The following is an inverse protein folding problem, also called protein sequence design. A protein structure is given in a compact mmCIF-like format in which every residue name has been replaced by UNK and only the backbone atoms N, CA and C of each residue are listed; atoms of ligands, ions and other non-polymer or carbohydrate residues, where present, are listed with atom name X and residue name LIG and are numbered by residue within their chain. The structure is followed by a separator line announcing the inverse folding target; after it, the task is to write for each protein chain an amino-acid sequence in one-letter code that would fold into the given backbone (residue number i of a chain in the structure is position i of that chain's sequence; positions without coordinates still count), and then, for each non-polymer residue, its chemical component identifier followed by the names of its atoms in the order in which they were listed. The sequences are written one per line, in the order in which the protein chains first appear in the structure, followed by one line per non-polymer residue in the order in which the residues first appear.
data_IF_050568203074
#
_entry.id   IF_050568203074
#
_cell.length_a   1.000
_cell.length_b   1.000
_cell.length_c   1.000
_cell.angle_alpha   90.00
_cell.angle_beta   90.00
_cell.angle_gamma   90.00
#
_symmetry.space_group_name_H-M   'P 1'
#
loop_
_entity.id
_entity.type
_entity.pdbx_description
1 polymer ?
#
# COMPACT_ATOMS: atom_id res chain seq x y z
N UNK A 1 17.16 -26.50 -16.29
CA UNK A 1 16.71 -26.57 -14.96
C UNK A 1 17.25 -26.94 -13.90
N UNK A 2 17.54 -26.01 -13.00
CA UNK A 2 18.75 -26.08 -11.75
C UNK A 2 17.60 -26.74 -11.10
N UNK A 3 18.81 -28.22 -10.30
CA UNK A 3 18.21 -28.86 -9.54
C UNK A 3 17.77 -27.81 -7.68
N UNK A 4 17.06 -28.09 -6.99
CA UNK A 4 16.61 -27.32 -5.74
C UNK A 4 17.37 -27.86 -4.80
N UNK A 5 18.40 -27.15 -4.73
CA UNK A 5 19.14 -27.10 -3.87
C UNK A 5 18.58 -27.74 -2.09
N UNK A 6 19.36 -28.54 -1.88
CA UNK A 6 18.34 -29.31 -0.43
C UNK A 6 18.46 -27.74 0.96
N UNK A 7 17.71 -27.67 1.53
CA UNK A 7 17.29 -26.71 2.74
C UNK A 7 18.59 -27.15 3.66
N UNK A 8 19.51 -26.34 3.94
CA UNK A 8 20.09 -26.78 5.24
C UNK A 8 19.16 -26.87 5.97
N UNK A 9 19.77 -28.55 6.93
CA UNK A 9 18.84 -28.86 8.24
C UNK A 9 18.71 -27.45 9.33
N UNK A 10 19.85 -26.83 9.45
CA UNK A 10 20.49 -25.65 10.18
C UNK A 10 20.76 -24.24 9.67
N UNK A 11 20.19 -23.35 10.01
CA UNK A 11 20.45 -21.93 9.34
C UNK A 11 20.66 -21.44 10.20
N UNK A 12 22.25 -20.73 9.97
CA UNK A 12 23.10 -19.89 11.06
C UNK A 12 23.37 -18.46 10.37
N UNK A 13 22.81 -17.48 11.69
CA UNK A 13 23.00 -16.46 11.66
C UNK A 13 24.04 -15.51 12.24
N UNK A 14 24.56 -14.40 11.97
CA UNK A 14 25.92 -14.11 12.16
C UNK A 14 25.95 -12.89 13.43
N UNK A 15 25.03 -12.27 13.22
CA UNK A 15 24.62 -10.78 14.30
C UNK A 15 23.23 -11.16 15.08
N UNK A 16 23.96 -11.46 16.70
CA UNK A 16 22.85 -11.65 17.79
C UNK A 16 21.90 -10.98 17.70
N UNK A 17 22.04 -9.22 17.40
CA UNK A 17 20.92 -8.66 17.34
C UNK A 17 20.14 -8.75 16.50
N UNK A 18 20.39 -8.85 15.35
CA UNK A 18 19.60 -9.06 14.23
C UNK A 18 18.96 -10.06 14.22
N UNK A 19 19.46 -11.50 15.08
CA UNK A 19 18.79 -12.12 15.54
C UNK A 19 18.02 -12.78 15.92
N UNK A 20 17.58 -11.92 17.12
CA UNK A 20 16.89 -11.54 18.05
C UNK A 20 15.69 -10.76 17.47
N UNK A 21 15.98 -10.13 16.83
CA UNK A 21 14.95 -9.06 15.86
C UNK A 21 13.93 -9.99 14.68
N UNK A 22 14.83 -11.06 14.43
CA UNK A 22 14.62 -11.88 13.56
C UNK A 22 13.11 -12.95 14.35
N UNK A 23 13.65 -13.55 15.49
CA UNK A 23 13.13 -14.22 16.52
C UNK A 23 11.33 -13.30 16.63
N UNK A 24 11.81 -12.09 17.13
CA UNK A 24 10.01 -10.94 17.67
C UNK A 24 10.76 -10.91 19.26
N UNK A 25 9.66 -10.47 19.90
CA UNK A 25 8.99 -10.59 21.11
C UNK A 25 8.25 -12.21 21.37
N UNK A 26 9.25 -12.89 22.25
CA UNK A 26 8.86 -14.13 22.41
C UNK A 26 8.96 -15.22 21.65
N UNK A 27 9.44 -14.75 20.46
CA UNK A 27 9.74 -15.95 19.40
C UNK A 27 8.68 -15.61 18.86
N UNK A 28 7.62 -14.32 18.38
CA UNK A 28 6.35 -14.39 18.03
C UNK A 28 6.32 -14.30 16.53
N UNK A 29 7.24 -14.13 16.01
CA UNK A 29 7.71 -14.47 14.61
C UNK A 29 7.47 -15.96 13.99
N UNK A 30 8.67 -16.60 14.67
CA UNK A 30 8.59 -18.02 14.29
C UNK A 30 7.41 -18.93 14.86
N UNK A 31 6.71 -18.53 15.81
CA UNK A 31 5.50 -19.14 15.67
C UNK A 31 4.52 -18.49 15.08
N UNK A 32 4.70 -17.72 14.49
CA UNK A 32 3.78 -17.34 13.21
C UNK A 32 4.26 -17.91 12.24
N UNK A 33 5.20 -18.05 11.75
CA UNK A 33 5.86 -18.97 10.43
C UNK A 33 5.61 -20.51 10.85
N UNK A 34 5.86 -21.33 12.08
CA UNK A 34 5.27 -22.17 11.56
C UNK A 34 3.72 -22.95 11.41
N UNK A 35 3.10 -21.76 12.18
CA UNK A 35 1.43 -22.11 11.99
C UNK A 35 1.03 -21.93 10.60
N UNK A 36 1.97 -21.02 9.79
CA UNK A 36 1.00 -20.88 8.28
C UNK A 36 2.02 -21.87 7.26
N UNK A 37 2.82 -22.37 7.83
CA UNK A 37 3.98 -23.57 6.86
C UNK A 37 3.58 -25.03 7.06
N UNK A 38 3.39 -24.93 8.66
CA UNK A 38 3.23 -26.23 9.13
C UNK A 38 4.50 -27.01 9.42
N UNK A 39 5.71 -26.29 9.87
CA UNK A 39 6.71 -26.94 9.97
C UNK A 39 7.56 -26.39 11.62
N UNK A 40 8.13 -27.69 12.36
CA UNK A 40 8.60 -27.02 13.65
C UNK A 40 10.27 -26.54 13.33
N UNK A 41 10.32 -25.40 14.07
CA UNK A 41 11.49 -24.20 14.42
C UNK A 41 12.12 -24.68 15.58
N UNK A 42 13.01 -25.26 15.98
CA UNK A 42 13.85 -25.20 17.30
C UNK A 42 15.40 -24.19 17.19
N UNK A 43 14.95 -23.71 18.49
CA UNK A 43 16.44 -22.32 18.14
C UNK A 43 17.80 -22.92 19.02
N UNK A 44 18.54 -22.86 19.16
CA UNK A 44 19.77 -22.94 19.23
C UNK A 44 20.91 -21.90 19.23
N UNK A 45 21.24 -21.23 20.32
CA UNK A 45 22.50 -20.07 19.72
C UNK A 45 21.83 -19.22 18.96
N UNK A 46 22.42 -19.01 17.98
CA UNK A 46 21.93 -18.12 17.06
C UNK A 46 22.07 -19.34 15.57
N UNK A 47 21.41 -20.49 15.42
CA UNK A 47 20.66 -21.31 14.63
C UNK A 47 19.46 -21.63 14.75
N UNK A 48 18.91 -21.79 13.60
CA UNK A 48 17.90 -22.44 13.40
C UNK A 48 17.31 -23.61 12.78
N UNK A 49 16.92 -24.82 13.78
CA UNK A 49 17.17 -26.39 12.99
C UNK A 49 15.05 -26.16 12.47
N UNK A 50 15.25 -26.56 10.91
CA UNK A 50 13.65 -26.91 10.62
C UNK A 50 13.52 -28.63 10.55
N UNK A 51 12.31 -28.78 11.06
CA UNK A 51 11.52 -30.32 10.92
C UNK A 51 10.23 -29.75 10.20
N UNK A 52 10.04 -30.83 9.50
CA UNK A 52 8.50 -30.99 8.62
C UNK A 52 9.01 -31.41 7.27
N UNK A 53 7.77 -31.06 6.30
CA UNK A 53 7.93 -31.35 4.74
C UNK A 53 9.26 -31.05 4.25
N UNK A 54 9.34 -31.87 3.33
CA UNK A 54 11.25 -30.43 2.77
C UNK A 54 10.53 -29.62 1.75
N UNK A 55 9.32 -29.70 1.54
CA UNK A 55 8.87 -28.46 0.64
C UNK A 55 8.69 -27.22 1.42
N UNK A 56 7.98 -27.49 2.91
CA UNK A 56 7.84 -26.63 3.89
C UNK A 56 8.73 -25.86 4.63
N UNK A 57 9.59 -26.89 4.95
CA UNK A 57 10.88 -26.69 5.03
C UNK A 57 11.88 -25.18 4.55
N UNK A 58 12.18 -25.83 3.09
CA UNK A 58 12.66 -25.08 2.06
C UNK A 58 12.33 -23.51 2.23
N UNK A 59 10.51 -23.11 2.25
CA UNK A 59 10.20 -22.35 2.18
C UNK A 59 10.13 -21.07 3.60
N UNK A 60 10.25 -22.10 4.82
CA UNK A 60 10.20 -21.26 5.92
C UNK A 60 11.39 -20.49 6.05
N UNK A 61 13.08 -21.88 5.51
CA UNK A 61 14.18 -21.44 5.07
C UNK A 61 14.35 -20.33 3.92
N UNK A 62 13.78 -20.12 3.16
CA UNK A 62 13.65 -18.88 2.01
C UNK A 62 13.23 -17.71 3.17
N UNK A 63 12.07 -17.71 3.62
CA UNK A 63 11.38 -16.51 4.81
C UNK A 63 12.39 -16.51 5.29
N UNK A 64 12.76 -16.93 6.84
CA UNK A 64 13.55 -16.56 7.29
C UNK A 64 15.01 -16.14 7.08
N UNK A 65 15.82 -16.46 5.57
CA UNK A 65 17.10 -15.61 5.33
C UNK A 65 16.43 -14.51 4.72
N UNK A 66 15.57 -14.21 3.80
CA UNK A 66 15.22 -13.37 3.53
C UNK A 66 14.62 -12.29 4.14
N UNK A 67 14.20 -12.20 5.94
CA UNK A 67 13.68 -11.79 6.55
C UNK A 67 14.90 -10.83 7.00
N UNK A 68 15.99 -11.72 7.69
CA UNK A 68 17.36 -11.20 7.64
C UNK A 68 18.07 -10.73 6.94
N UNK A 69 18.06 -10.59 5.72
CA UNK A 69 18.33 -9.66 4.76
C UNK A 69 17.79 -8.19 4.77
N UNK A 70 16.76 -8.56 5.24
CA UNK A 70 15.91 -6.85 5.03
C UNK A 70 16.22 -6.34 6.42
N UNK A 71 16.55 -7.05 7.97
CA UNK A 71 16.97 -6.52 9.41
C UNK A 71 18.62 -5.98 9.03
N UNK A 72 18.93 -6.51 8.34
CA UNK A 72 20.58 -6.13 8.01
C UNK A 72 20.82 -4.90 7.04
N UNK A 73 19.80 -4.87 6.01
CA UNK A 73 19.36 -2.99 5.67
C UNK A 73 18.55 -2.10 6.55
N UNK A 74 18.72 -2.52 7.49
CA UNK A 74 17.68 -1.79 8.66
C UNK A 74 16.15 -1.40 8.83
N UNK A 75 15.73 -2.76 7.77
CA UNK A 75 13.83 -2.90 8.20
C UNK A 75 13.57 -3.64 9.06
N UNK A 76 12.73 -2.98 9.87
CA UNK A 76 12.30 -3.18 11.09
C UNK A 76 10.99 -4.39 10.66
N UNK A 77 11.33 -5.60 11.23
CA UNK A 77 10.10 -6.87 10.98
C UNK A 77 8.86 -6.65 11.68
N UNK A 78 7.78 -6.93 11.32
CA UNK A 78 6.34 -6.98 12.24
C UNK A 78 6.18 -8.47 11.97
N UNK A 79 5.14 -8.82 13.22
CA UNK A 79 4.23 -9.99 13.36
C UNK A 79 3.61 -9.94 11.29
N UNK A 80 2.72 -9.02 11.10
CA UNK A 80 2.47 -9.29 9.70
C UNK A 80 3.22 -9.12 8.45
N UNK A 81 4.40 -9.01 8.41
CA UNK A 81 5.43 -9.05 7.53
C UNK A 81 5.97 -10.55 7.31
N UNK A 82 5.43 -11.56 8.49
CA UNK A 82 6.00 -12.86 8.15
C UNK A 82 5.06 -13.09 7.17
N UNK A 83 3.83 -13.03 7.36
CA UNK A 83 2.74 -13.31 6.73
C UNK A 83 2.98 -12.83 5.39
N UNK A 84 2.98 -11.92 4.87
CA UNK A 84 3.00 -10.98 3.59
C UNK A 84 4.40 -12.28 3.08
N UNK A 85 5.51 -12.03 3.54
CA UNK A 85 6.49 -12.65 3.37
C UNK A 85 6.28 -14.52 2.56
N UNK A 86 5.56 -15.10 4.01
CA UNK A 86 5.05 -16.18 3.34
C UNK A 86 4.27 -16.47 1.78
N UNK A 87 3.37 -15.38 2.19
CA UNK A 87 2.37 -15.10 0.91
C UNK A 87 2.83 -15.17 -0.34
N UNK A 88 4.10 -14.08 -0.66
CA UNK A 88 4.99 -14.00 -1.41
C UNK A 88 5.26 -15.28 -2.05
N UNK A 89 6.41 -15.75 -0.96
CA UNK A 89 7.05 -16.27 -1.61
C UNK A 89 6.54 -18.17 -1.63
N UNK A 90 5.14 -18.48 -1.19
CA UNK A 90 4.28 -19.27 -1.38
C UNK A 90 4.06 -19.24 -2.85
N UNK A 91 3.58 -18.01 -3.41
CA UNK A 91 3.64 -17.66 -5.10
C UNK A 91 4.16 -17.62 -5.74
N UNK A 92 5.12 -17.50 -5.27
CA UNK A 92 6.63 -17.09 -6.58
C UNK A 92 7.63 -17.44 -5.18
N UNK A 93 8.21 -18.73 -5.24
CA UNK A 93 9.87 -19.01 -4.65
C UNK A 93 11.03 -18.06 -5.09
N UNK A 94 11.30 -17.92 -6.33
CA UNK A 94 11.95 -16.78 -6.73
C UNK A 94 12.11 -15.36 -6.69
N UNK A 95 10.62 -14.80 -5.78
CA UNK A 95 10.60 -13.39 -5.14
C UNK A 95 11.43 -12.78 -4.77
N UNK A 96 12.29 -11.94 -4.24
CA UNK A 96 12.99 -11.43 -3.59
C UNK A 96 12.03 -10.38 -2.68
N UNK A 97 12.17 -10.64 -1.40
CA UNK A 97 11.22 -10.24 -0.12
C UNK A 97 11.79 -8.57 -0.54
N UNK A 98 13.20 -8.26 -0.47
CA UNK A 98 14.13 -6.86 -0.71
C UNK A 98 13.24 -6.20 -1.45
N UNK A 99 12.68 -6.39 -2.99
CA UNK A 99 12.41 -5.46 -4.28
C UNK A 99 11.43 -5.08 -3.52
N UNK A 100 10.87 -5.72 -2.68
CA UNK A 100 8.91 -5.39 -2.25
C UNK A 100 9.24 -4.72 -1.41
N UNK A 101 9.90 -5.29 0.11
CA UNK A 101 9.72 -4.19 1.19
C UNK A 101 10.45 -3.08 1.08
N UNK A 102 11.40 -2.98 0.74
CA UNK A 102 12.59 -2.00 0.84
C UNK A 102 12.42 -1.00 -0.17
N UNK A 103 11.33 -0.93 -1.13
CA UNK A 103 10.66 0.02 -2.04
C UNK A 103 9.51 1.02 -1.21
N UNK A 104 10.07 1.38 -0.36
CA UNK A 104 9.75 2.58 0.18
C UNK A 104 8.82 3.86 -0.52
N UNK A 105 7.33 4.04 -0.43
CA UNK A 105 6.73 4.72 -0.65
C UNK A 105 7.30 5.86 0.04
N UNK A 106 6.34 5.93 1.34
CA UNK A 106 6.31 7.19 2.33
C UNK A 106 6.68 7.01 3.66
N UNK A 107 7.38 8.20 4.05
CA UNK A 107 7.10 7.62 5.86
C UNK A 107 6.15 9.00 6.01
N UNK A 108 5.21 8.47 7.20
CA UNK A 108 4.04 8.69 7.37
C UNK A 108 4.53 10.10 8.34
N UNK A 109 3.73 10.72 9.29
CA UNK A 109 4.19 11.59 10.26
C UNK A 109 4.42 10.90 11.65
N UNK A 110 4.25 9.56 11.93
CA UNK A 110 3.65 8.91 13.07
C UNK A 110 4.76 8.16 12.32
N UNK A 111 6.27 8.42 11.61
CA UNK A 111 7.11 7.24 11.76
C UNK A 111 6.69 6.23 11.17
N UNK A 112 5.01 5.57 10.22
CA UNK A 112 5.30 4.38 9.97
C UNK A 112 5.89 4.46 8.46
N UNK A 113 6.48 3.29 7.82
CA UNK A 113 6.81 3.33 6.57
C UNK A 113 5.48 2.37 6.01
N UNK A 114 5.34 3.48 4.97
CA UNK A 114 4.77 2.73 3.76
C UNK A 114 5.14 2.22 2.74
N UNK A 115 4.97 0.67 2.51
CA UNK A 115 5.75 -0.12 1.48
C UNK A 115 4.56 -1.03 0.80
N UNK A 116 4.90 -1.82 -0.20
CA UNK A 116 4.01 -2.51 -0.76
C UNK A 116 4.44 -4.40 -0.15
N UNK A 117 3.73 -4.04 0.57
CA UNK A 117 2.91 -5.49 1.13
C UNK A 117 3.05 -7.07 0.01
N UNK A 118 3.05 -6.27 -0.93
CA UNK A 118 2.87 -7.96 -1.91
C UNK A 118 2.93 -7.81 -3.27
N UNK A 119 3.22 -8.76 -4.04
CA UNK A 119 3.80 -8.23 -5.45
C UNK A 119 3.04 -7.48 -6.28
N UNK A 120 1.94 -7.57 -6.12
CA UNK A 120 0.72 -7.00 -6.77
C UNK A 120 1.04 -5.88 -6.39
N UNK A 121 0.83 -5.08 -4.88
CA UNK A 121 1.07 -3.68 -4.50
C UNK A 121 2.59 -3.30 -5.22
N UNK A 122 3.61 -3.90 -5.47
CA UNK A 122 4.62 -3.46 -5.96
C UNK A 122 4.28 -3.10 -7.18
N UNK A 123 4.13 -3.55 -8.35
CA UNK A 123 3.78 -4.18 -9.52
C UNK A 123 2.46 -2.49 -10.00
N UNK A 124 1.56 -2.50 -8.91
CA UNK A 124 0.98 -0.93 -8.47
C UNK A 124 1.95 0.43 -8.62
N UNK A 125 2.47 0.22 -7.48
CA UNK A 125 3.30 1.84 -7.26
C UNK A 125 4.41 1.74 -8.50
N UNK A 126 4.71 0.75 -9.51
CA UNK A 126 5.25 0.59 -10.54
C UNK A 126 4.78 1.20 -11.47
N UNK A 127 3.56 0.91 -11.80
CA UNK A 127 2.61 1.53 -12.53
C UNK A 127 2.28 2.64 -12.68
N UNK A 128 2.38 3.20 -11.34
CA UNK A 128 2.17 4.98 -11.10
C UNK A 128 3.37 5.49 -11.02
N UNK A 129 4.47 4.83 -10.83
CA UNK A 129 5.95 5.86 -10.98
C UNK A 129 6.27 5.71 -12.71
N UNK A 130 5.75 4.90 -13.45
CA UNK A 130 5.52 4.85 -14.93
C UNK A 130 4.81 4.91 -15.96
N UNK A 131 3.41 5.38 -15.62
CA UNK A 131 2.66 5.93 -16.43
C UNK A 131 1.77 7.00 -16.00
N UNK A 132 1.19 7.72 -16.77
CA UNK A 132 0.70 9.19 -16.06
C UNK A 132 -0.53 9.08 -16.10
N UNK A 133 -1.53 7.54 -16.60
CA UNK A 133 -2.70 7.33 -15.78
C UNK A 133 -2.58 5.86 -15.63
N UNK A 134 -3.27 5.58 -14.23
CA UNK A 134 -3.17 4.16 -14.09
C UNK A 134 -4.42 3.68 -13.41
N UNK A 135 -4.89 2.78 -13.79
CA UNK A 135 -6.32 1.97 -12.72
C UNK A 135 -5.53 1.23 -11.83
N UNK A 136 -6.03 1.29 -10.34
CA UNK A 136 -5.63 0.05 -9.37
C UNK A 136 -7.12 -0.48 -9.05
N UNK A 137 -7.30 -1.36 -10.15
CA UNK A 137 -8.74 -2.18 -9.64
C UNK A 137 -8.42 -3.64 -8.91
N UNK A 138 -9.57 -3.07 -7.54
CA UNK A 138 -9.11 -5.28 -6.86
C UNK A 138 -10.21 -4.59 -5.18
N UNK A 139 -10.14 -5.84 -4.63
CA UNK A 139 -11.15 -5.68 -3.74
C UNK A 139 -10.89 -4.83 -2.79
N UNK A 140 -11.34 -4.48 -1.58
CA UNK A 140 -11.58 -3.70 -0.89
C UNK A 140 -10.40 -4.31 0.34
N UNK A 141 -9.62 -3.08 1.21
CA UNK A 141 -8.51 -3.33 2.03
C UNK A 141 -7.45 -3.91 1.51
N UNK A 142 -7.20 -3.86 0.21
CA UNK A 142 -5.83 -4.41 -0.46
C UNK A 142 -4.86 -3.32 -1.06
N UNK A 143 -5.41 -1.68 -0.29
CA UNK A 143 -4.87 -0.68 -0.09
C UNK A 143 -4.41 0.23 -1.20
N UNK A 144 -5.27 -0.21 -2.39
CA UNK A 144 -5.28 0.63 -3.93
C UNK A 144 -4.82 2.37 -3.24
N UNK A 145 -6.25 2.67 -3.00
CA UNK A 145 -6.38 4.40 -2.91
C UNK A 145 -5.21 4.67 -1.57
N UNK A 146 -5.21 3.69 -0.60
CA UNK A 146 -4.09 4.20 0.58
C UNK A 146 -2.90 4.35 -0.48
N UNK A 147 -2.14 3.40 -1.06
CA UNK A 147 -1.03 3.49 -1.71
C UNK A 147 -0.60 4.61 -2.64
N UNK A 148 -2.09 5.22 -3.65
CA UNK A 148 -1.97 5.98 -4.69
C UNK A 148 -1.48 7.46 -3.58
N UNK A 149 -2.30 7.56 -2.78
CA UNK A 149 -2.22 8.54 -1.85
C UNK A 149 -1.02 9.04 -1.14
N UNK A 150 -0.35 7.87 -0.71
CA UNK A 150 0.92 7.90 0.05
C UNK A 150 2.08 8.61 -1.31
N UNK A 151 1.89 8.14 -2.43
CA UNK A 151 2.76 8.05 -3.92
C UNK A 151 2.19 9.67 -3.81
N UNK A 152 1.58 10.40 -4.28
CA UNK A 152 0.76 11.78 -4.34
C UNK A 152 1.80 12.38 -3.28
N UNK A 153 1.67 12.19 -1.94
CA UNK A 153 2.18 12.49 -1.26
C UNK A 153 3.73 13.21 -0.98
N UNK A 154 4.28 11.78 -1.04
CA UNK A 154 5.71 11.62 -1.52
C UNK A 154 6.04 12.39 -2.70
N UNK A 155 5.38 12.73 -3.77
CA UNK A 155 5.50 13.43 -4.98
C UNK A 155 5.36 15.03 -4.63
N UNK A 156 4.78 14.90 -4.12
CA UNK A 156 4.41 16.65 -3.46
C UNK A 156 5.32 17.00 -2.80
N UNK A 157 5.82 16.37 -2.04
CA UNK A 157 6.96 16.63 -0.53
C UNK A 157 8.30 16.69 -1.40
N UNK A 158 8.54 16.23 -2.68
CA UNK A 158 9.43 16.14 -3.49
C UNK A 158 9.55 17.53 -4.55
N UNK A 159 8.25 18.21 -4.77
CA UNK A 159 7.90 19.44 -5.63
C UNK A 159 8.06 18.74 -7.31
N UNK A 160 7.44 17.40 -7.20
CA UNK A 160 7.51 17.00 -8.48
C UNK A 160 5.99 17.12 -8.69
N UNK A 161 4.84 17.63 -8.33
CA UNK A 161 3.48 18.32 -8.65
C UNK A 161 3.21 19.43 -7.68
N UNK A 162 2.89 20.81 -8.39
CA UNK A 162 2.20 21.47 -7.84
C UNK A 162 0.58 21.24 -6.81
N UNK A 163 0.25 20.58 -7.00
CA UNK A 163 -1.10 20.12 -6.51
C UNK A 163 -1.32 18.35 -6.26
N UNK A 164 -2.43 17.87 -5.20
CA UNK A 164 -2.85 17.22 -5.27
C UNK A 164 -4.63 17.57 -5.21
N UNK A 165 -5.28 16.63 -6.39
CA UNK A 165 -6.65 16.39 -6.36
C UNK A 165 -7.51 15.47 -5.94
N UNK A 166 -7.66 15.26 -4.96
CA UNK A 166 -8.52 13.78 -4.55
C UNK A 166 -9.66 14.10 -4.76
N UNK A 167 -10.83 12.68 -5.39
CA UNK A 167 -12.17 13.12 -5.97
C UNK A 167 -12.47 11.78 -5.56
N UNK A 168 -13.77 11.38 -5.34
CA UNK A 168 -14.87 10.38 -5.09
C UNK A 168 -16.48 11.40 -5.85
N UNK A 169 -16.93 10.21 -6.81
CA UNK A 169 -18.40 10.07 -7.23
C UNK A 169 -19.20 10.60 -6.43
N UNK A 170 -19.78 11.24 -5.97
CA UNK A 170 -21.17 11.47 -4.99
C UNK A 170 -22.25 10.30 -5.52
N UNK A 171 -22.40 9.74 -4.71
CA UNK A 171 -23.05 8.15 -4.76
C UNK A 171 -24.81 8.53 -3.84
N UNK A 172 -25.56 8.34 -4.83
CA UNK A 172 -26.53 8.75 -3.43
C UNK A 172 -27.17 7.56 -2.80
N UNK A 173 -26.61 7.18 -1.42
CA UNK A 173 -27.00 6.36 -0.73
C UNK A 173 -28.27 6.31 0.01
N UNK A 174 -29.10 5.99 -0.86
CA UNK A 174 -30.45 5.90 -0.50
C UNK A 174 -31.42 7.35 -0.49
N UNK A 175 -30.62 8.29 -0.17
CA UNK A 175 -31.00 9.64 0.26
C UNK A 175 -31.12 10.55 -0.66
N UNK A 176 -31.64 11.29 -1.68
CA UNK A 176 -31.10 12.48 -2.37
C UNK A 176 -30.38 13.76 -1.53
N UNK A 177 -29.36 13.83 -2.44
CA UNK A 177 -28.48 14.54 -2.00
C UNK A 177 -29.18 16.33 -1.79
N UNK A 178 -30.47 16.19 -1.79
CA UNK A 178 -31.02 17.57 -1.72
C UNK A 178 -31.87 17.23 0.07
N UNK A 179 -32.07 16.05 0.42
CA UNK A 179 -32.62 15.51 1.84
C UNK A 179 -31.60 15.98 2.75
N UNK A 180 -30.01 16.10 2.61
CA UNK A 180 -29.45 16.17 3.52
C UNK A 180 -29.86 17.78 4.28
N UNK A 181 -29.58 17.94 5.90
CA UNK A 181 -29.36 18.98 6.05
C UNK A 181 -28.09 20.16 5.88
N UNK A 182 -28.05 21.33 5.73
CA UNK A 182 -26.88 21.82 5.76
C UNK A 182 -26.81 22.52 4.22
N UNK A 183 -25.24 23.25 3.98
CA UNK A 183 -25.04 23.57 2.66
C UNK A 183 -24.82 22.16 1.96
N UNK A 184 -24.31 22.64 0.68
CA UNK A 184 -23.55 21.23 -0.09
C UNK A 184 -22.70 20.84 0.08
N UNK A 185 -21.39 21.55 0.27
CA UNK A 185 -20.11 21.38 1.00
C UNK A 185 -20.49 20.08 2.18
N UNK A 186 -21.35 20.97 3.35
CA UNK A 186 -22.07 19.81 4.22
C UNK A 186 -22.21 18.29 4.08
N UNK A 187 -23.38 18.63 2.55
CA UNK A 187 -24.15 17.41 2.63
C UNK A 187 -22.91 16.18 1.46
N UNK A 188 -21.65 16.96 1.37
CA UNK A 188 -21.04 16.10 0.34
C UNK A 188 -19.73 15.30 1.56
N UNK A 189 -19.69 16.18 2.70
CA UNK A 189 -18.47 16.02 3.15
C UNK A 189 -18.31 14.57 4.10
N UNK A 190 -19.66 13.95 3.82
CA UNK A 190 -19.88 12.35 4.75
C UNK A 190 -18.85 11.43 3.64
N UNK A 191 -19.38 11.80 2.58
CA UNK A 191 -18.71 10.32 1.40
C UNK A 191 -16.93 10.74 1.06
N UNK A 192 -16.30 11.97 1.38
CA UNK A 192 -15.20 12.10 1.41
C UNK A 192 -14.48 11.71 2.87
N UNK A 193 -15.13 12.42 3.82
CA UNK A 193 -14.71 11.74 4.87
C UNK A 193 -13.15 10.45 5.24
N UNK A 194 -13.18 9.45 4.21
CA UNK A 194 -12.16 8.61 4.31
C UNK A 194 -11.16 9.01 3.69
N UNK A 195 -11.61 9.93 2.70
CA UNK A 195 -9.93 10.45 2.30
C UNK A 195 -9.11 11.57 3.15
N UNK A 196 -9.93 12.10 3.58
CA UNK A 196 -9.56 12.89 4.97
C UNK A 196 -9.22 11.87 5.99
N UNK A 197 -9.65 11.18 6.18
CA UNK A 197 -9.01 10.15 7.26
C UNK A 197 -7.94 9.44 6.79
N UNK A 198 -7.49 9.11 5.43
CA UNK A 198 -6.11 8.80 5.24
C UNK A 198 -5.28 9.72 5.01
N UNK A 199 -5.69 11.21 4.99
CA UNK A 199 -4.73 12.05 4.68
C UNK A 199 -3.84 12.36 5.83
N UNK A 200 -4.98 12.46 6.92
CA UNK A 200 -4.53 12.51 8.29
C UNK A 200 -3.39 11.48 8.71
N UNK A 201 -3.94 10.44 8.35
CA UNK A 201 -2.62 9.00 8.74
C UNK A 201 -1.14 9.41 7.82
N UNK A 202 -1.22 10.13 7.38
CA UNK A 202 -0.05 10.33 6.29
C UNK A 202 0.58 11.50 6.58
N UNK A 203 0.23 12.30 7.13
CA UNK A 203 0.31 13.82 7.74
C UNK A 203 -0.48 14.57 8.76
N UNK A 204 0.88 15.43 9.13
CA UNK A 204 0.31 15.52 10.54
C UNK A 204 -1.09 16.68 10.41
N UNK A 205 -2.02 16.68 11.31
CA UNK A 205 -2.94 17.08 11.47
C UNK A 205 -3.21 18.71 10.90
N UNK A 206 -2.63 19.41 11.79
CA UNK A 206 -2.31 20.91 11.18
C UNK A 206 -1.33 21.09 10.19
N UNK A 207 -0.47 19.69 9.45
CA UNK A 207 0.37 20.35 8.18
C UNK A 207 -1.00 20.34 6.99
N UNK A 208 -1.54 18.94 7.20
CA UNK A 208 -2.52 18.71 6.22
C UNK A 208 -3.70 19.87 6.29
N UNK A 209 -4.27 20.28 7.39
CA UNK A 209 -5.15 21.40 6.80
C UNK A 209 -4.56 22.75 6.31
N UNK A 210 -3.65 23.33 6.48
CA UNK A 210 -2.66 23.98 5.87
C UNK A 210 -2.73 23.80 4.75
N UNK A 211 -2.52 22.76 4.43
CA UNK A 211 -2.33 22.27 1.99
C UNK A 211 -3.37 22.95 1.87
N UNK A 212 -4.71 21.87 2.76
CA UNK A 212 -6.39 21.87 1.98
C UNK A 212 -6.44 22.91 1.90
N UNK A 213 -6.54 24.06 3.04
CA UNK A 213 -6.69 25.34 3.21
C UNK A 213 -5.97 26.49 1.94
N UNK A 214 -4.61 26.21 1.81
CA UNK A 214 -3.97 26.79 0.46
C UNK A 214 -4.51 25.99 -0.82
N UNK A 215 -5.32 25.23 -1.21
CA UNK A 215 -5.30 24.31 -2.05
C UNK A 215 -4.56 23.81 -2.78
N UNK A 216 -3.55 23.50 -1.95
CA UNK A 216 -2.40 22.51 -2.79
C UNK A 216 -2.88 21.01 -2.85
N UNK A 217 -3.65 20.27 -1.69
CA UNK A 217 -4.23 19.35 -1.58
C UNK A 217 -5.96 19.86 -1.87
N UNK A 218 -6.55 19.09 -2.60
CA UNK A 218 -7.53 19.63 -3.16
C UNK A 218 -8.66 18.39 -2.61
N UNK A 219 -9.94 17.95 -1.66
CA UNK A 219 -10.76 17.31 -1.56
C UNK A 219 -12.19 17.40 -2.03
N UNK A 220 -12.43 16.88 -3.26
CA UNK A 220 -13.40 17.64 -4.01
C UNK A 220 -14.38 16.70 -5.16
N UNK A 221 -15.64 16.78 -4.91
CA UNK A 221 -16.57 15.88 -5.99
C UNK A 221 -15.97 15.58 -7.16
N UNK A 222 -16.46 14.56 -7.57
CA UNK A 222 -15.94 14.38 -9.18
C UNK A 222 -16.66 15.34 -9.89
N UNK A 223 -17.82 15.95 -9.99
CA UNK A 223 -18.53 17.26 -10.06
C UNK A 223 -17.84 18.25 -10.70
N UNK A 224 -17.01 18.50 -9.50
CA UNK A 224 -15.98 19.76 -9.56
C UNK A 224 -15.50 19.49 -10.44
N UNK A 225 -14.70 18.50 -10.87
CA UNK A 225 -13.53 18.49 -12.36
C UNK A 225 -14.16 18.93 -14.00
N UNK A 226 -15.48 19.40 -13.51
CA UNK A 226 -16.00 19.99 -15.39
C UNK A 226 -15.52 20.88 -15.23
N UNK A 227 -14.84 21.14 -16.27
CA UNK A 227 -14.85 22.60 -17.19
C UNK A 227 -13.47 22.61 -17.05
N UNK A 228 -12.16 21.94 -16.11
CA UNK A 228 -11.08 21.98 -15.40
C UNK A 228 -10.10 21.41 -16.21
N UNK A 229 -9.14 22.30 -16.72
CA UNK A 229 -7.60 21.65 -16.75
C UNK A 229 -6.90 21.29 -15.81
N UNK A 230 -6.09 20.01 -15.39
CA UNK A 230 -5.83 19.81 -14.41
C UNK A 230 -4.25 19.39 -14.53
N UNK A 231 -3.76 20.47 -14.42
CA UNK A 231 -1.54 21.20 -14.89
C UNK A 231 -1.35 20.64 -13.96
N UNK A 232 -0.16 20.11 -13.61
CA UNK A 232 0.86 20.08 -13.19
C UNK A 232 0.22 19.24 -11.56
N UNK A 233 -0.45 18.57 -11.44
CA UNK A 233 -1.49 18.07 -10.70
C UNK A 233 -1.48 16.30 -10.42
N UNK A 234 -0.96 15.71 -9.27
CA UNK A 234 -1.26 14.32 -9.03
C UNK A 234 -3.04 14.09 -8.34
N UNK A 235 -3.25 13.46 -9.70
CA UNK A 235 -5.15 13.67 -9.25
C UNK A 235 -5.04 11.69 -8.88
N UNK A 236 -6.31 11.97 -7.90
CA UNK A 236 -6.06 10.43 -7.16
C UNK A 236 -8.34 10.31 -7.86
N UNK A 237 -8.92 9.62 -8.91
CA UNK A 237 -10.46 9.30 -8.22
C UNK A 237 -10.39 8.24 -7.39
N UNK A 238 -11.12 7.79 -6.49
CA UNK A 238 -11.65 6.73 -5.79
C UNK A 238 -12.93 6.23 -5.83
N UNK A 239 -13.32 5.05 -5.50
CA UNK A 239 -14.43 4.92 -5.92
C UNK A 239 -14.91 4.62 -7.67
N UNK A 240 -14.35 4.75 -8.40
CA UNK A 240 -14.35 4.67 -9.64
C UNK A 240 -15.52 4.02 -10.13
N UNK A 241 -15.70 2.40 -9.64
CA UNK A 241 -16.82 1.80 -10.16
C UNK A 241 -18.10 2.53 -10.24
N UNK A 242 -18.45 3.79 -8.90
CA UNK A 242 -19.39 4.21 -8.81
C UNK A 242 -19.45 5.17 -9.98
N UNK A 243 -18.66 5.48 -11.27
CA UNK A 243 -18.86 6.68 -12.28
C UNK A 243 -19.71 5.61 -13.30
N UNK A 244 -20.16 6.66 -14.06
CA UNK A 244 -20.61 5.97 -15.50
C UNK A 244 -19.65 6.67 -16.27
N UNK A 245 -19.78 6.04 -17.57
CA UNK A 245 -18.71 6.14 -18.37
C UNK A 245 -18.21 7.39 -19.63
N UNK A 246 -19.29 8.38 -19.23
CA UNK A 246 -19.65 9.95 -19.48
C UNK A 246 -18.67 10.52 -18.29
N UNK A 247 -19.22 10.01 -17.01
CA UNK A 247 -18.48 10.69 -16.05
C UNK A 247 -16.35 10.48 -16.19
N UNK A 248 -16.27 9.30 -16.50
CA UNK A 248 -14.81 8.96 -16.69
C UNK A 248 -14.47 9.55 -17.81
N UNK A 249 -14.99 9.59 -18.82
CA UNK A 249 -14.49 10.52 -20.58
C UNK A 249 -14.11 11.74 -19.79
N UNK A 250 -15.25 12.88 -19.14
CA UNK A 250 -15.04 13.84 -18.51
C UNK A 250 -14.17 14.09 -17.73
N UNK A 251 -13.57 13.45 -16.66
CA UNK A 251 -12.35 13.34 -15.86
C UNK A 251 -10.87 13.11 -16.99
N UNK A 252 -10.82 11.84 -17.24
CA UNK A 252 -9.58 11.52 -18.18
C UNK A 252 -9.29 12.51 -19.01
N UNK A 253 -10.21 13.55 -19.50
CA UNK A 253 -10.30 14.95 -20.33
C UNK A 253 -10.06 15.65 -19.95
N UNK A 254 -10.17 15.49 -18.43
CA UNK A 254 -9.17 17.22 -17.62
C UNK A 254 -7.91 17.16 -17.59
N UNK A 255 -7.43 16.18 -17.63
CA UNK A 255 -5.96 16.01 -17.26
C UNK A 255 -4.58 16.66 -18.64
N UNK A 256 -4.15 17.69 -17.90
CA UNK A 256 -3.32 18.76 -18.57
C UNK A 256 -1.86 17.77 -18.23
N UNK A 257 -1.16 18.97 -19.08
CA UNK A 257 0.31 19.00 -19.08
C UNK A 257 1.25 18.71 -17.37
N UNK A 258 2.04 17.46 -17.32
CA UNK A 258 2.68 17.43 -16.13
C UNK A 258 1.91 16.59 -15.15
N UNK A 259 0.80 16.13 -15.43
CA UNK A 259 0.22 15.47 -14.44
C UNK A 259 -0.01 13.87 -14.86
N UNK A 260 -0.88 13.47 -13.41
CA UNK A 260 -0.57 12.04 -13.38
C UNK A 260 -1.90 11.81 -12.81
N UNK A 261 -3.08 10.77 -13.59
CA UNK A 261 -4.03 10.30 -12.45
C UNK A 261 -3.75 8.73 -12.28
N UNK A 262 -4.52 8.56 -10.56
CA UNK A 262 -4.98 6.91 -10.50
C UNK A 262 -5.96 7.05 -9.90
N UNK A 263 -6.60 5.95 -10.63
CA UNK A 263 -8.30 5.55 -10.69
C UNK A 263 -8.69 4.23 -10.04
N UNK A 264 -8.93 4.44 -8.77
CA UNK A 264 -8.86 3.17 -7.80
C UNK A 264 -10.36 3.20 -7.58
N UNK A 265 -10.96 1.20 -7.90
CA UNK A 265 -12.00 1.02 -7.55
C UNK A 265 -12.06 -0.36 -7.25
N UNK A 266 -13.43 -0.69 -7.44
CA UNK A 266 -13.72 -2.20 -7.10
C UNK A 266 -15.09 -2.92 -7.29
N UNK A 267 -14.23 -3.65 -8.88
CA UNK A 267 -15.80 -4.25 -9.65
C UNK A 267 -16.67 -5.09 -8.71
N UNK A 268 -16.44 -5.86 -7.74
CA UNK A 268 -17.33 -6.35 -7.16
C UNK A 268 -17.90 -5.99 -6.16
N UNK A 269 -17.91 -4.34 -6.25
CA UNK A 269 -18.78 -3.63 -5.14
C UNK A 269 -19.37 -2.67 -6.44
N UNK A 270 -20.96 -2.53 -5.84
CA UNK A 270 -21.57 -1.09 -6.36
C UNK A 270 -22.72 -0.91 -5.30
N UNK A 271 -21.91 0.39 -5.54
CA UNK A 271 -22.83 1.24 -4.24
C UNK A 271 -24.12 2.28 -5.01
#
# INVERSE_FOLDING_TARGET
MADPVPAPAALRFDDSRLFRELLGQHDEHLKTLERQVGVRIDVTDQTLSLAGDPLETELASRVLVQLYGLLEQGYPIYPADVDYAVRILSSDRNAKLRDIFLDTVFISAHKRVITPKSVAQKAYIDAIRGFDIVFGVGPAGTGKTYLAMAMAIAELMKNSFSRIILTRPAVEAGEKLGFLPGDLAEKVNPYLRPLYDALHDMVDFDRARKLVERGTIEVAPLAFMRGRTLNDSFVILDEAQNTTTEQMKMFLTRLGYGSKAVITGDVTQVD
#
